data_IF_304904437298
#
_entry.id   IF_304904437298
#
_cell.length_a   1.000
_cell.length_b   1.000
_cell.length_c   1.000
_cell.angle_alpha   90.00
_cell.angle_beta   90.00
_cell.angle_gamma   90.00
#
_symmetry.space_group_name_H-M   'P 1'
#
loop_
_entity.id
_entity.type
_entity.pdbx_description
1 polymer ?
#
# COMPACT_ATOMS: atom_id res chain seq x y z
N UNK A 1 -20.48 -6.49 2.72
CA UNK A 1 -18.82 -7.13 2.17
C UNK A 1 -19.00 -7.73 3.06
N UNK A 2 -18.83 -9.21 1.58
CA UNK A 2 -18.13 -10.63 2.45
C UNK A 2 -17.07 -11.11 2.36
N UNK A 3 -16.13 -10.04 2.00
CA UNK A 3 -15.05 -10.71 1.63
C UNK A 3 -14.34 -10.66 3.15
N UNK A 4 -13.31 -11.66 3.12
CA UNK A 4 -12.81 -11.70 4.62
C UNK A 4 -11.16 -11.51 4.23
N UNK A 5 -10.57 -10.82 5.16
CA UNK A 5 -8.74 -10.76 5.07
C UNK A 5 -8.51 -11.51 6.24
N UNK A 6 -7.08 -11.90 6.13
CA UNK A 6 -6.32 -12.89 6.94
C UNK A 6 -5.72 -12.10 7.37
N UNK A 7 -4.95 -11.74 8.22
CA UNK A 7 -4.16 -11.02 8.80
C UNK A 7 -3.80 -10.69 10.23
N UNK A 8 -2.78 -11.39 10.87
CA UNK A 8 -3.02 -11.06 12.96
C UNK A 8 -2.85 -9.82 13.01
N UNK A 9 -2.03 -9.13 12.12
CA UNK A 9 -1.08 -7.49 12.24
C UNK A 9 -2.77 -6.83 12.05
N UNK A 10 -3.36 -6.88 10.89
CA UNK A 10 -3.99 -6.14 10.21
C UNK A 10 -5.48 -6.58 11.57
N UNK A 11 -5.35 -7.40 11.33
CA UNK A 11 -6.41 -7.63 12.78
C UNK A 11 -6.44 -6.76 13.70
N UNK A 12 -5.41 -6.95 14.69
CA UNK A 12 -5.00 -6.20 16.35
C UNK A 12 -5.19 -4.57 15.48
N UNK A 13 -4.28 -4.16 14.65
CA UNK A 13 -4.64 -2.86 14.17
C UNK A 13 -5.63 -2.05 14.46
N UNK A 14 -6.67 -2.86 13.69
CA UNK A 14 -7.95 -3.09 13.75
C UNK A 14 -9.28 -3.15 14.55
N UNK A 15 -8.87 -3.70 15.78
CA UNK A 15 -9.47 -4.36 16.77
C UNK A 15 -10.91 -2.85 17.51
N UNK A 16 -9.95 -2.34 17.45
CA UNK A 16 -10.75 -0.59 17.96
C UNK A 16 -11.63 -0.04 16.39
N UNK A 17 -10.63 -0.11 15.41
CA UNK A 17 -11.14 0.68 14.36
C UNK A 17 -12.54 0.83 13.56
N UNK A 18 -13.54 1.50 13.77
CA UNK A 18 -14.98 1.48 13.27
C UNK A 18 -15.05 1.87 11.69
N UNK A 19 -13.73 2.21 11.24
CA UNK A 19 -14.41 2.96 10.01
C UNK A 19 -12.54 2.74 9.33
N UNK A 20 -12.21 1.81 8.35
CA UNK A 20 -11.29 1.83 7.12
C UNK A 20 -11.53 2.29 6.23
N UNK A 21 -10.56 2.24 5.40
CA UNK A 21 -10.58 3.17 3.75
C UNK A 21 -9.73 2.55 2.60
N UNK A 22 -10.36 1.23 1.97
CA UNK A 22 -9.39 0.57 1.56
C UNK A 22 -9.25 1.29 0.23
N UNK A 23 -8.09 1.33 -0.59
CA UNK A 23 -8.12 2.19 -1.72
C UNK A 23 -6.67 1.39 -2.99
N UNK A 24 -6.89 2.01 -3.85
CA UNK A 24 -5.52 1.67 -5.20
C UNK A 24 -5.76 2.85 -5.74
N UNK A 25 -4.18 3.53 -5.38
CA UNK A 25 -3.51 4.63 -6.48
C UNK A 25 -2.65 3.85 -7.41
N UNK A 26 -2.45 5.04 -8.56
CA UNK A 26 -1.60 4.38 -9.51
C UNK A 26 -0.89 5.99 -10.01
N UNK A 27 0.50 5.87 -10.58
CA UNK A 27 1.28 6.81 -11.84
C UNK A 27 0.26 7.16 -13.01
N UNK A 28 -0.92 6.15 -13.38
CA UNK A 28 -1.36 6.17 -14.70
C UNK A 28 -1.27 5.00 -15.44
N UNK A 29 -2.19 5.07 -16.38
CA UNK A 29 -1.79 4.05 -17.63
C UNK A 29 -1.30 4.75 -18.73
N UNK A 30 -1.31 6.18 -18.72
CA UNK A 30 -0.83 6.66 -19.55
C UNK A 30 0.59 7.01 -19.60
N UNK A 31 1.36 7.05 -18.44
CA UNK A 31 2.28 7.30 -18.23
C UNK A 31 3.27 6.27 -17.95
N UNK A 32 2.19 4.63 -17.62
CA UNK A 32 2.69 3.36 -17.60
C UNK A 32 3.26 3.06 -19.00
N UNK A 33 2.69 3.34 -20.28
CA UNK A 33 2.45 3.34 -21.68
C UNK A 33 3.88 4.26 -22.28
N UNK A 34 4.76 5.22 -21.85
CA UNK A 34 5.53 5.96 -22.42
C UNK A 34 7.07 5.01 -22.19
N UNK A 35 7.69 5.17 -23.20
CA UNK A 35 8.66 3.82 -23.52
C UNK A 35 10.10 4.75 -23.46
N UNK A 36 11.08 3.98 -23.36
CA UNK A 36 12.84 5.17 -23.51
C UNK A 36 13.22 3.65 -25.27
N UNK A 37 14.35 4.83 -25.67
CA UNK A 37 14.69 4.20 -26.52
C UNK A 37 15.44 3.21 -25.78
N UNK A 38 15.44 1.61 -26.27
CA UNK A 38 15.94 0.49 -26.33
C UNK A 38 17.93 0.81 -25.74
N UNK A 39 18.31 0.24 -24.63
CA UNK A 39 20.03 0.90 -23.70
C UNK A 39 19.87 1.86 -23.62
N UNK A 40 18.96 3.14 -22.92
CA UNK A 40 19.40 4.51 -22.93
C UNK A 40 18.77 4.39 -21.13
N UNK A 41 19.66 3.48 -20.48
CA UNK A 41 19.57 3.40 -19.25
C UNK A 41 19.15 5.14 -18.15
N UNK A 42 19.95 6.18 -18.51
CA UNK A 42 19.62 7.32 -18.15
C UNK A 42 17.99 7.57 -18.27
N UNK A 43 17.37 7.86 -19.38
CA UNK A 43 16.47 7.79 -19.62
C UNK A 43 15.14 6.95 -19.13
N UNK A 44 15.31 5.66 -18.76
CA UNK A 44 14.98 5.06 -18.52
C UNK A 44 14.72 5.20 -17.03
N UNK A 45 15.98 5.30 -16.20
CA UNK A 45 15.58 5.81 -14.66
C UNK A 45 15.13 7.21 -14.34
N UNK A 46 15.16 8.19 -15.37
CA UNK A 46 14.38 9.51 -15.57
C UNK A 46 13.20 9.18 -15.41
N UNK A 47 12.55 8.31 -16.65
CA UNK A 47 11.20 7.64 -16.60
C UNK A 47 9.98 6.93 -15.37
N UNK A 48 11.09 6.26 -14.43
CA UNK A 48 11.34 5.35 -13.34
C UNK A 48 10.52 6.35 -12.34
N UNK A 49 11.85 7.44 -12.04
CA UNK A 49 11.36 8.07 -11.07
C UNK A 49 10.55 9.08 -11.23
N UNK A 50 10.16 9.67 -12.39
CA UNK A 50 8.76 10.35 -12.78
C UNK A 50 7.68 9.80 -12.37
N UNK A 51 7.51 8.39 -12.76
CA UNK A 51 6.70 7.59 -12.37
C UNK A 51 6.40 7.34 -10.58
N UNK A 52 7.39 7.47 -10.30
CA UNK A 52 7.55 7.47 -8.59
C UNK A 52 6.90 8.71 -8.32
N UNK A 53 7.46 9.64 -8.85
CA UNK A 53 6.59 11.48 -8.00
C UNK A 53 5.53 11.44 -7.86
N UNK A 54 4.78 10.90 -9.60
CA UNK A 54 3.79 10.72 -9.80
C UNK A 54 2.30 10.07 -9.01
N UNK A 55 3.33 8.78 -8.15
CA UNK A 55 2.04 8.19 -7.76
C UNK A 55 2.50 8.88 -6.30
N UNK A 56 3.88 9.08 -5.98
CA UNK A 56 4.04 9.71 -4.77
C UNK A 56 2.86 11.01 -4.17
N UNK A 57 2.45 11.97 -5.70
CA UNK A 57 1.55 13.12 -5.60
C UNK A 57 -0.09 12.52 -5.63
N UNK A 58 0.02 10.98 -6.32
CA UNK A 58 -1.61 10.89 -6.40
C UNK A 58 -2.10 9.84 -4.75
N UNK A 59 -1.20 9.53 -3.99
CA UNK A 59 -1.21 9.17 -2.97
C UNK A 59 -1.35 10.46 -1.91
N UNK A 60 -0.58 11.08 -1.91
CA UNK A 60 -0.53 12.19 -0.58
C UNK A 60 -2.01 12.55 -1.23
N UNK A 61 -2.58 12.94 -2.17
CA UNK A 61 -3.91 13.88 -3.08
C UNK A 61 -4.93 13.02 -2.33
N UNK A 62 -4.98 11.98 -2.15
CA UNK A 62 -5.61 10.85 -1.31
C UNK A 62 -5.88 10.63 -0.21
N UNK A 63 -4.67 10.30 0.91
CA UNK A 63 -4.31 10.74 2.00
C UNK A 63 -5.22 12.06 2.83
N UNK A 64 -5.12 13.16 1.90
CA UNK A 64 -5.53 14.19 2.58
C UNK A 64 -6.77 14.41 2.31
N UNK A 65 -6.97 13.81 0.83
CA UNK A 65 -8.62 13.98 0.98
C UNK A 65 -9.38 13.48 2.29
N UNK A 66 -8.81 12.03 2.33
CA UNK A 66 -9.23 11.15 3.31
C UNK A 66 -9.48 12.09 4.74
N UNK A 67 -8.71 11.98 4.72
CA UNK A 67 -8.17 13.19 6.53
C UNK A 67 -8.45 14.18 6.55
N UNK A 68 -9.10 14.73 5.65
CA UNK A 68 -9.73 16.14 5.68
C UNK A 68 -11.46 15.68 5.55
N UNK A 69 -12.30 14.56 4.42
CA UNK A 69 -12.93 15.04 4.65
C UNK A 69 -13.94 13.93 5.56
N UNK A 70 -12.93 13.48 6.53
CA UNK A 70 -13.22 12.17 7.68
C UNK A 70 -12.62 12.92 8.96
N UNK A 71 -12.20 13.95 9.04
CA UNK A 71 -11.48 14.66 10.01
C UNK A 71 -10.38 13.61 10.82
N UNK A 72 -10.19 13.05 10.45
CA UNK A 72 -8.80 12.08 10.68
C UNK A 72 -7.79 13.15 11.62
N UNK A 73 -7.80 12.56 12.85
CA UNK A 73 -6.74 13.35 13.62
C UNK A 73 -4.73 12.77 13.28
N UNK A 74 -5.58 11.35 13.18
CA UNK A 74 -4.34 10.45 13.02
C UNK A 74 -4.63 9.53 12.30
N UNK A 75 -3.86 8.81 11.37
CA UNK A 75 -4.00 7.68 10.74
C UNK A 75 -2.69 6.58 10.39
N UNK A 76 -2.98 5.65 9.84
CA UNK A 76 -2.11 4.43 9.74
C UNK A 76 -2.11 3.92 7.86
N UNK A 77 -2.13 3.16 7.36
CA UNK A 77 -1.85 2.55 6.12
C UNK A 77 -0.89 0.83 6.27
N UNK A 78 -1.64 0.25 6.18
CA UNK A 78 -1.02 -1.38 5.86
C UNK A 78 -1.17 -1.63 4.00
N UNK A 79 -0.39 -2.23 3.39
CA UNK A 79 -0.37 -2.96 2.11
C UNK A 79 0.11 -4.45 2.12
N UNK A 80 -1.32 -5.51 1.82
CA UNK A 80 -0.70 -6.83 1.50
C UNK A 80 0.71 -6.88 0.65
N UNK A 81 1.92 -7.73 1.86
CA UNK A 81 2.88 -7.93 0.92
C UNK A 81 4.20 -6.52 1.38
N UNK A 82 3.60 -5.76 2.24
CA UNK A 82 4.58 -4.70 2.64
C UNK A 82 5.37 -5.27 4.35
N UNK A 83 6.09 -5.19 4.65
CA UNK A 83 6.76 -5.66 5.92
C UNK A 83 6.97 -7.58 5.32
N UNK A 84 7.28 -8.36 6.66
CA UNK A 84 7.69 -9.16 7.00
C UNK A 84 6.32 -10.20 5.79
N UNK A 85 6.42 -11.63 5.20
CA UNK A 85 5.41 -12.40 4.86
C UNK A 85 4.21 -12.49 5.57
N UNK A 86 4.10 -12.66 6.81
CA UNK A 86 3.53 -12.83 7.62
C UNK A 86 2.93 -11.70 8.52
N UNK A 87 3.17 -10.88 8.22
CA UNK A 87 2.35 -9.28 8.43
C UNK A 87 0.97 -9.10 8.50
N UNK A 88 1.53 -8.63 7.09
CA UNK A 88 -0.09 -8.75 5.88
C UNK A 88 -0.19 -9.65 4.61
N UNK A 89 -0.15 -10.72 4.40
CA UNK A 89 0.54 -11.73 2.95
C UNK A 89 0.04 -11.44 1.88
N UNK A 90 0.97 -10.72 0.78
CA UNK A 90 0.55 -10.25 -0.61
C UNK A 90 -0.55 -10.88 -1.32
N UNK A 91 -1.15 -12.51 -0.89
CA UNK A 91 -2.33 -13.14 -1.69
C UNK A 91 -3.14 -12.31 -1.49
N UNK A 92 -3.72 -11.66 -0.01
CA UNK A 92 -4.71 -10.73 0.34
C UNK A 92 -4.73 -9.57 -0.47
N UNK A 93 -3.85 -8.82 -1.43
CA UNK A 93 -4.73 -8.38 -2.74
C UNK A 93 -5.72 -8.58 -3.53
N UNK A 94 -5.62 -9.99 -3.51
CA UNK A 94 -6.80 -10.44 -4.24
C UNK A 94 -7.89 -10.00 -3.60
N UNK A 95 -8.65 -10.38 -2.50
CA UNK A 95 -9.51 -10.50 -1.36
C UNK A 95 -9.88 -8.25 -1.65
N UNK A 96 -8.58 -7.74 -1.41
CA UNK A 96 -8.83 -6.38 -1.32
C UNK A 96 -8.91 -5.91 -3.05
N UNK A 97 -8.87 -6.23 -3.64
CA UNK A 97 -9.00 -5.84 -5.38
C UNK A 97 -10.74 -6.28 -5.57
N UNK A 98 -10.82 -7.87 -5.28
CA UNK A 98 -12.46 -8.58 -4.96
C UNK A 98 -13.37 -7.30 -3.94
N UNK A 99 -12.43 -6.76 -2.92
CA UNK A 99 -13.40 -5.82 -2.00
C UNK A 99 -13.87 -4.43 -3.42
N UNK A 100 -13.16 -3.66 -3.69
CA UNK A 100 -13.05 -2.59 -4.18
C UNK A 100 -13.89 -2.83 -5.74
N UNK A 101 -14.14 -4.21 -6.06
CA UNK A 101 -14.55 -4.33 -7.37
C UNK A 101 -13.61 -4.03 -8.80
N UNK A 102 -14.92 -3.33 -9.51
CA UNK A 102 -14.04 -3.52 -11.09
C UNK A 102 -12.95 -2.24 -10.86
N UNK A 103 -11.58 -2.22 -10.76
CA UNK A 103 -10.61 -1.22 -10.22
C UNK A 103 -10.14 -1.06 -11.66
N UNK A 104 -9.70 -1.73 -12.47
CA UNK A 104 -9.34 -1.59 -13.80
C UNK A 104 -10.22 -0.62 -14.83
N UNK A 105 -11.23 -0.91 -14.96
CA UNK A 105 -12.46 0.31 -15.65
C UNK A 105 -12.08 1.29 -14.85
N UNK A 106 -12.55 1.28 -13.53
CA UNK A 106 -12.30 2.86 -12.27
C UNK A 106 -11.48 3.77 -12.79
N UNK A 107 -9.87 2.73 -12.86
CA UNK A 107 -8.87 3.57 -13.01
C UNK A 107 -7.74 3.08 -13.57
N UNK A 108 -7.69 2.11 -14.61
CA UNK A 108 -6.86 1.49 -15.11
C UNK A 108 -5.96 0.56 -14.70
N UNK A 109 -6.15 -0.12 -12.88
CA UNK A 109 -5.03 -1.19 -12.66
C UNK A 109 -5.78 -2.24 -12.31
N UNK A 110 -4.92 -3.20 -12.63
CA UNK A 110 -5.34 -4.27 -12.62
C UNK A 110 -4.00 -5.17 -12.15
N UNK A 111 -4.87 -6.28 -11.53
CA UNK A 111 -3.80 -7.53 -10.84
C UNK A 111 -3.55 -8.48 -11.63
N UNK A 112 -2.11 -8.93 -11.56
CA UNK A 112 -1.66 -9.97 -12.12
C UNK A 112 -2.43 -11.32 -11.51
N UNK A 113 -2.21 -12.59 -12.17
CA UNK A 113 -2.23 -13.65 -11.05
C UNK A 113 -0.95 -14.01 -10.24
N UNK A 114 0.49 -13.32 -10.15
CA UNK A 114 1.42 -13.30 -9.52
C UNK A 114 1.49 -12.11 -8.49
N UNK A 115 -0.13 -11.26 -8.58
CA UNK A 115 -0.63 -10.79 -7.37
C UNK A 115 0.40 -9.25 -7.35
N UNK A 116 0.99 -8.99 -8.79
CA UNK A 116 1.73 -7.54 -8.69
C UNK A 116 0.84 -6.95 -10.17
N UNK A 117 0.58 -5.70 -9.88
CA UNK A 117 -0.24 -4.45 -10.31
C UNK A 117 0.09 -3.87 -11.73
N UNK A 118 -0.48 -3.80 -12.79
CA UNK A 118 0.23 -3.00 -13.79
C UNK A 118 -0.98 -1.75 -13.56
N UNK A 119 -0.47 -0.79 -14.29
CA UNK A 119 0.39 -0.17 -14.11
C UNK A 119 1.42 -0.96 -12.91
N UNK A 120 2.92 -0.96 -12.93
CA UNK A 120 4.13 -1.42 -12.00
C UNK A 120 3.66 0.01 -10.71
N UNK A 121 3.85 1.32 -11.16
CA UNK A 121 3.95 2.30 -10.11
C UNK A 121 2.83 2.37 -9.50
N UNK A 122 2.13 1.15 -8.63
CA UNK A 122 0.42 1.34 -8.11
C UNK A 122 0.94 0.92 -6.95
N UNK A 123 -0.18 1.11 -5.79
CA UNK A 123 -0.04 0.81 -4.24
C UNK A 123 -1.60 0.45 -4.02
N UNK A 124 -1.79 -0.47 -3.44
CA UNK A 124 -3.10 -0.79 -2.62
C UNK A 124 -2.92 -0.75 -1.13
N UNK A 125 -3.91 -0.38 -0.58
CA UNK A 125 -3.81 -1.01 0.85
C UNK A 125 -5.08 -0.79 1.57
N UNK A 126 -5.02 -0.50 3.02
CA UNK A 126 -6.30 -0.08 3.96
C UNK A 126 -5.83 0.56 4.62
N UNK A 127 -6.06 2.33 4.47
CA UNK A 127 -6.11 3.37 5.44
C UNK A 127 -7.44 2.90 6.73
N UNK A 128 -6.25 3.59 8.08
CA UNK A 128 -7.52 3.66 9.01
C UNK A 128 -7.04 4.91 10.13
N UNK A 129 -8.28 5.38 10.85
CA UNK A 129 -7.71 6.07 12.31
C UNK A 129 -6.45 5.42 13.09
N UNK A 130 -5.80 5.86 13.77
CA UNK A 130 -5.23 5.46 15.01
C UNK A 130 -4.65 6.96 15.80
N UNK A 131 -4.52 6.54 16.64
CA UNK A 131 -3.45 7.54 18.09
C UNK A 131 -1.81 7.37 17.84
N UNK A 132 -1.81 5.92 18.35
CA UNK A 132 -0.54 5.47 18.51
C UNK A 132 0.26 5.45 17.05
N UNK A 133 -0.02 5.53 15.72
CA UNK A 133 0.42 5.25 14.79
C UNK A 133 0.82 3.82 14.63
N UNK A 134 0.98 3.29 13.10
CA UNK A 134 1.71 2.18 13.01
C UNK A 134 2.48 2.11 11.08
N UNK A 135 3.25 1.83 11.48
CA UNK A 135 3.85 1.61 10.13
C UNK A 135 4.58 0.24 9.78
N UNK A 136 4.29 -0.34 8.52
CA UNK A 136 4.91 -2.06 8.72
C UNK A 136 6.23 -2.27 8.50
N UNK A 137 7.02 -0.90 8.72
CA UNK A 137 8.91 -1.10 9.46
C UNK A 137 8.82 -1.29 10.52
N UNK A 138 8.06 -1.29 11.15
CA UNK A 138 8.45 -1.32 12.67
C UNK A 138 8.42 -2.78 12.71
N UNK A 139 7.74 -3.61 12.33
CA UNK A 139 7.24 -5.20 12.31
C UNK A 139 8.57 -6.20 11.06
N UNK A 140 9.06 -5.14 11.01
CA UNK A 140 9.92 -5.96 9.25
C UNK A 140 11.26 -6.08 10.03
N UNK A 141 11.69 -7.25 9.96
CA UNK A 141 13.11 -7.60 10.12
C UNK A 141 13.90 -7.23 9.06
N UNK A 142 13.69 -6.81 7.75
CA UNK A 142 14.30 -6.60 7.01
C UNK A 142 15.32 -5.52 7.27
N UNK A 143 16.76 -5.13 7.55
CA UNK A 143 17.68 -4.47 7.58
C UNK A 143 17.68 -3.40 6.88
N UNK A 144 18.34 -3.62 5.71
CA UNK A 144 19.17 -2.95 4.53
C UNK A 144 17.52 -3.01 3.45
N UNK A 145 16.61 -2.08 4.00
CA UNK A 145 15.01 -1.70 2.93
C UNK A 145 15.76 0.17 2.89
N UNK A 146 15.93 -0.30 1.47
CA UNK A 146 16.11 1.71 0.74
C UNK A 146 14.96 2.60 0.88
N UNK A 147 13.56 1.30 1.65
CA UNK A 147 12.50 2.71 1.55
C UNK A 147 11.86 2.45 3.19
N UNK A 148 12.69 2.15 3.80
CA UNK A 148 12.98 2.13 5.59
C UNK A 148 11.97 3.39 6.03
N UNK A 149 10.61 3.37 6.50
CA UNK A 149 10.30 4.69 6.84
C UNK A 149 10.35 4.84 8.40
N UNK A 150 10.42 3.84 9.40
CA UNK A 150 10.62 3.69 10.67
C UNK A 150 11.63 2.00 11.49
N UNK A 151 12.24 2.35 12.42
CA UNK A 151 13.26 1.64 13.01
C UNK A 151 12.37 0.48 13.31
N UNK A 152 12.73 -0.94 13.23
CA UNK A 152 11.55 -1.97 13.92
C UNK A 152 11.83 -2.19 15.33
N UNK A 153 11.05 -2.10 15.63
CA UNK A 153 10.30 -2.22 17.00
C UNK A 153 9.73 -3.79 17.63
N UNK A 154 10.45 -4.18 18.66
CA UNK A 154 9.94 -5.47 19.33
C UNK A 154 8.97 -5.34 20.02
N UNK A 155 8.26 -4.65 20.35
CA UNK A 155 7.57 -4.45 21.75
C UNK A 155 6.31 -4.50 20.56
N UNK A 156 5.93 -3.15 19.29
CA UNK A 156 5.32 -3.40 18.33
C UNK A 156 5.29 -5.16 17.76
N UNK A 157 6.00 -5.15 17.58
CA UNK A 157 6.20 -6.72 16.79
C UNK A 157 5.38 -7.81 17.58
N UNK A 158 5.60 -7.70 18.99
CA UNK A 158 5.11 -8.88 19.60
C UNK A 158 3.87 -8.40 19.78
N UNK A 159 3.42 -7.03 19.95
CA UNK A 159 1.80 -6.88 20.31
C UNK A 159 1.03 -6.61 19.06
N UNK A 160 1.81 -6.80 17.85
CA UNK A 160 0.82 -7.01 16.41
C UNK A 160 0.69 -8.14 15.50
N UNK A 161 2.50 -8.91 15.83
CA UNK A 161 2.75 -10.38 14.83
C UNK A 161 2.86 -11.26 15.54
N UNK A 162 3.24 -11.37 17.01
CA UNK A 162 4.02 -12.17 17.94
C UNK A 162 2.45 -12.62 17.99
N UNK A 163 2.03 -14.14 18.52
CA UNK A 163 1.64 -15.32 19.13
C UNK A 163 0.40 -15.06 20.05
#
# INVERSE_FOLDING_TARGET
GGVRFTSRALRRNLDNVERVFAHVATCGTEVNALTVPEGDVLQGYWLWTIREKILDAAIKHLYDHLAGSYRLTGWAVMEPGSGDADVWPIEQQTELFSFLGDVESAIGVRLLPSLLMVPEMSVSGILFPTETGYASCQVCHREDCRLRKAPFDEEIYRAVCAD
#
